data_IF_323423606819
#
_entry.id   IF_323423606819
#
_cell.length_a   1.000
_cell.length_b   1.000
_cell.length_c   1.000
_cell.angle_alpha   90.00
_cell.angle_beta   90.00
_cell.angle_gamma   90.00
#
_symmetry.space_group_name_H-M   'P 1'
#
loop_
_entity.id
_entity.type
_entity.pdbx_description
1 polymer ?
#
# COMPACT_ATOMS: atom_id res chain seq x y z
N UNK A 1 -32.44 -6.37 -14.45
CA UNK A 1 -31.52 -5.61 -13.61
C UNK A 1 -30.48 -4.60 -14.26
N UNK A 2 -30.00 -3.51 -14.59
CA UNK A 2 -29.31 -2.94 -15.49
C UNK A 2 -28.00 -3.25 -15.05
N UNK A 3 -26.63 -3.59 -15.85
CA UNK A 3 -25.18 -3.84 -15.83
C UNK A 3 -24.75 -3.20 -15.00
N UNK A 4 -25.15 -1.45 -15.18
CA UNK A 4 -24.66 -0.16 -14.20
C UNK A 4 -24.94 -0.41 -12.82
N UNK A 5 -26.25 -0.93 -11.97
CA UNK A 5 -25.79 -1.46 -10.86
C UNK A 5 -25.67 -2.36 -10.10
N UNK A 6 -25.07 -3.10 -11.23
CA UNK A 6 -24.04 -4.31 -10.63
C UNK A 6 -22.97 -3.42 -10.18
N UNK A 7 -22.55 -3.21 -11.07
CA UNK A 7 -20.65 -2.11 -10.83
C UNK A 7 -20.77 -1.94 -9.76
N UNK A 8 -21.57 -0.61 -9.53
CA UNK A 8 -21.78 0.41 -8.40
C UNK A 8 -21.70 -0.52 -7.05
N UNK A 9 -22.55 -1.50 -6.67
CA UNK A 9 -22.25 -2.30 -5.37
C UNK A 9 -21.34 -3.01 -5.45
N UNK A 10 -20.52 -3.29 -6.83
CA UNK A 10 -18.85 -3.89 -6.40
C UNK A 10 -17.69 -2.95 -6.16
N UNK A 11 -18.20 -2.55 -6.66
CA UNK A 11 -17.40 -1.08 -5.85
C UNK A 11 -17.48 -1.12 -4.51
N UNK A 12 -18.70 -0.99 -3.94
CA UNK A 12 -18.99 -0.85 -2.55
C UNK A 12 -19.00 -1.98 -2.23
N UNK A 13 -18.63 -2.97 -2.51
CA UNK A 13 -18.11 -4.26 -1.98
C UNK A 13 -16.72 -4.51 -2.18
N UNK A 14 -16.19 -4.25 -2.46
CA UNK A 14 -14.58 -3.73 -2.67
C UNK A 14 -14.09 -2.96 -2.18
N UNK A 15 -14.55 -1.51 -1.69
CA UNK A 15 -14.30 -0.97 -0.67
C UNK A 15 -14.45 -1.13 0.66
N UNK A 16 -15.48 -1.73 0.80
CA UNK A 16 -15.77 -2.33 2.12
C UNK A 16 -14.44 -2.88 2.55
N UNK A 17 -14.20 -4.16 1.66
CA UNK A 17 -13.24 -4.81 2.04
C UNK A 17 -11.33 -4.37 2.21
N UNK A 18 -11.04 -3.37 1.36
CA UNK A 18 -10.06 -2.50 1.43
C UNK A 18 -9.16 -2.44 2.33
N UNK A 19 -9.74 -1.92 3.57
CA UNK A 19 -9.16 -1.77 5.19
C UNK A 19 -8.77 -2.88 5.34
N UNK A 20 -9.39 -4.06 5.19
CA UNK A 20 -9.20 -5.41 5.59
C UNK A 20 -7.78 -6.09 4.57
N UNK A 21 -7.67 -5.69 3.35
CA UNK A 21 -6.63 -6.08 2.59
C UNK A 21 -5.65 -5.37 3.06
N UNK A 22 -5.67 -4.12 3.30
CA UNK A 22 -4.31 -3.07 3.37
C UNK A 22 -3.68 -3.69 4.53
N UNK A 23 -4.54 -3.46 5.76
CA UNK A 23 -3.94 -4.42 7.14
C UNK A 23 -3.28 -6.07 6.97
N UNK A 24 -3.87 -6.21 6.16
CA UNK A 24 -3.09 -8.52 6.18
C UNK A 24 -2.23 -8.13 5.41
N UNK A 25 -1.79 -7.07 3.97
CA UNK A 25 -0.76 -7.02 3.19
C UNK A 25 0.23 -5.94 4.16
N UNK A 26 0.08 -5.12 4.75
CA UNK A 26 1.26 -3.88 5.81
C UNK A 26 1.80 -5.48 6.66
N UNK A 27 1.19 -5.95 6.75
CA UNK A 27 1.43 -7.36 7.89
C UNK A 27 2.11 -8.23 7.33
N UNK A 28 2.04 -8.95 6.13
CA UNK A 28 3.14 -9.46 4.85
C UNK A 28 3.96 -8.69 4.91
N UNK A 29 4.28 -7.45 4.43
CA UNK A 29 5.06 -6.68 3.77
C UNK A 29 6.03 -6.16 5.03
N UNK A 30 5.92 -6.26 6.26
CA UNK A 30 6.66 -5.58 7.25
C UNK A 30 7.77 -7.12 8.00
N UNK A 31 6.72 -8.08 8.05
CA UNK A 31 7.55 -9.10 8.05
C UNK A 31 8.48 -9.98 7.03
N UNK A 32 8.30 -9.70 5.59
CA UNK A 32 9.04 -10.12 4.50
C UNK A 32 10.33 -8.70 4.34
N UNK A 33 9.63 -7.81 4.22
CA UNK A 33 10.66 -6.88 4.41
C UNK A 33 11.84 -6.49 5.57
N UNK A 34 11.19 -6.66 6.40
CA UNK A 34 12.21 -5.84 8.20
C UNK A 34 12.60 -7.53 8.46
N UNK A 35 12.41 -8.45 7.98
CA UNK A 35 12.95 -9.56 8.18
C UNK A 35 13.75 -10.40 7.75
N UNK A 36 14.41 -9.35 6.47
CA UNK A 36 15.28 -9.87 5.45
C UNK A 36 16.77 -10.11 6.31
N UNK A 37 16.66 -8.91 7.40
CA UNK A 37 18.33 -8.65 8.09
C UNK A 37 19.01 -7.33 7.41
N UNK A 38 18.56 -6.73 6.49
CA UNK A 38 19.50 -5.75 5.73
C UNK A 38 19.25 -4.48 7.07
N UNK A 39 18.02 -4.55 7.90
CA UNK A 39 17.80 -3.02 8.74
C UNK A 39 18.19 -4.31 10.60
N UNK A 40 19.13 -3.45 11.28
CA UNK A 40 19.10 -4.10 12.78
C UNK A 40 17.65 -3.06 13.02
N UNK A 41 17.93 -3.96 14.66
CA UNK A 41 16.82 -3.23 15.19
C UNK A 41 16.66 -1.62 15.66
N UNK A 42 18.42 -1.12 15.94
CA UNK A 42 18.19 0.45 16.02
C UNK A 42 17.83 1.14 14.76
N UNK A 43 17.99 0.61 13.14
CA UNK A 43 17.59 1.30 11.98
C UNK A 43 16.01 0.90 12.09
N UNK A 44 15.77 0.18 12.23
CA UNK A 44 13.68 0.52 12.29
C UNK A 44 13.80 1.13 13.61
N UNK A 45 14.31 1.19 14.51
CA UNK A 45 14.02 2.51 15.92
C UNK A 45 14.01 3.51 15.12
N UNK A 46 15.19 3.73 14.66
CA UNK A 46 14.72 5.48 13.85
C UNK A 46 14.01 5.71 12.78
N UNK A 47 13.24 4.35 11.69
CA UNK A 47 12.71 4.70 11.00
C UNK A 47 11.36 4.99 11.39
N UNK A 48 10.63 4.21 12.98
CA UNK A 48 10.01 4.53 13.68
C UNK A 48 10.02 6.10 14.18
N UNK A 49 11.43 6.27 14.58
CA UNK A 49 10.62 7.89 15.13
C UNK A 49 11.10 8.85 13.67
N UNK A 50 11.67 9.08 13.04
CA UNK A 50 11.40 9.40 12.01
C UNK A 50 9.75 9.46 11.43
N UNK A 51 9.09 8.43 11.10
CA UNK A 51 7.62 8.45 11.11
C UNK A 51 6.85 8.88 11.85
N UNK A 52 7.05 9.05 13.11
CA UNK A 52 6.35 9.71 14.62
C UNK A 52 6.69 11.07 13.90
N UNK A 53 8.04 12.02 13.60
CA UNK A 53 8.16 13.34 13.32
C UNK A 53 7.25 13.48 12.18
N UNK A 54 6.84 12.61 10.84
CA UNK A 54 6.35 13.19 9.69
C UNK A 54 4.96 13.48 10.03
N UNK A 55 4.47 12.08 11.20
CA UNK A 55 3.07 12.79 11.34
C UNK A 55 3.15 13.76 12.19
N UNK A 56 4.08 13.99 12.97
CA UNK A 56 3.99 15.61 14.10
C UNK A 56 4.08 16.42 13.24
N UNK A 57 4.49 16.47 11.38
CA UNK A 57 4.53 17.49 10.64
C UNK A 57 3.39 17.56 10.01
N UNK A 58 2.20 16.55 10.58
CA UNK A 58 0.72 16.68 9.16
C UNK A 58 1.21 16.22 7.86
N UNK A 59 2.57 15.17 7.77
CA UNK A 59 2.65 14.83 6.44
C UNK A 59 2.57 13.50 6.23
N UNK A 60 1.52 12.46 7.03
CA UNK A 60 1.08 11.68 6.73
C UNK A 60 1.73 10.05 7.17
N UNK A 61 3.13 10.40 7.92
CA UNK A 61 3.74 9.61 8.25
C UNK A 61 4.07 8.29 6.79
N UNK A 62 5.53 7.34 7.49
CA UNK A 62 5.87 6.48 6.10
C UNK A 62 4.90 5.22 5.97
N UNK A 63 4.06 4.91 7.09
CA UNK A 63 3.66 3.53 7.19
C UNK A 63 2.07 3.73 6.16
N UNK A 64 1.68 4.58 6.08
CA UNK A 64 0.36 5.28 5.39
C UNK A 64 0.60 5.53 3.87
N UNK A 65 2.04 5.73 3.59
CA UNK A 65 1.70 6.39 2.28
C UNK A 65 1.37 5.92 1.12
N UNK A 66 0.81 4.62 0.60
CA UNK A 66 0.67 3.92 0.05
C UNK A 66 -0.74 4.55 0.05
N UNK A 67 -1.44 4.72 -1.49
CA UNK A 67 -2.91 5.33 -1.64
C UNK A 67 -3.44 4.47 -2.73
N UNK A 68 -4.59 4.18 -2.76
CA UNK A 68 -5.68 3.37 -3.38
C UNK A 68 -7.02 3.69 -4.08
N UNK A 69 -6.99 3.08 -4.92
CA UNK A 69 -8.30 3.98 -5.95
C UNK A 69 -8.89 2.68 -6.35
N UNK A 70 -10.41 2.64 -6.21
CA UNK A 70 -11.02 1.76 -7.22
C UNK A 70 -11.60 2.47 -7.70
N UNK A 71 -11.77 2.00 -8.71
CA UNK A 71 -12.55 2.17 -10.45
C UNK A 71 -13.35 1.22 -11.15
N UNK A 72 -14.51 2.01 -12.31
CA UNK A 72 -14.73 0.90 -13.18
C UNK A 72 -14.35 1.42 -14.53
N UNK A 73 -13.37 0.53 -15.31
CA UNK A 73 -13.01 0.35 -16.22
C UNK A 73 -13.69 -0.31 -17.66
N UNK A 74 -13.71 -0.30 -18.75
CA UNK A 74 -14.38 -0.94 -19.87
C UNK A 74 -13.17 -1.94 -20.44
N UNK A 75 -13.48 -3.16 -20.40
CA UNK A 75 -12.55 -3.82 -21.43
C UNK A 75 -12.23 -3.58 -22.64
N UNK A 76 -11.46 -4.48 -23.37
CA UNK A 76 -11.55 -4.63 -25.11
C UNK A 76 -13.10 -5.10 -25.99
N UNK A 77 -13.65 -5.79 -24.66
CA UNK A 77 -15.02 -6.46 -25.14
C UNK A 77 -16.06 -5.40 -25.00
N UNK A 78 -16.38 -4.66 -24.27
CA UNK A 78 -17.05 -3.54 -24.02
C UNK A 78 -17.83 -3.67 -22.19
N UNK A 79 -17.07 -4.79 -21.75
CA UNK A 79 -17.79 -5.11 -20.16
C UNK A 79 -17.32 -4.14 -19.35
N UNK A 80 -18.07 -3.67 -18.66
CA UNK A 80 -17.85 -2.93 -17.08
C UNK A 80 -17.32 -3.75 -16.31
N UNK A 81 -15.79 -3.63 -15.43
CA UNK A 81 -15.40 -4.08 -14.49
C UNK A 81 -14.58 -3.36 -13.21
N UNK A 82 -14.57 -4.07 -12.39
CA UNK A 82 -13.80 -2.96 -11.36
C UNK A 82 -12.52 -3.54 -11.34
N UNK A 83 -11.77 -2.55 -11.19
CA UNK A 83 -10.26 -2.39 -11.38
C UNK A 83 -9.85 -1.53 -9.85
N UNK A 84 -8.71 -1.77 -9.78
CA UNK A 84 -7.84 -1.15 -8.56
C UNK A 84 -6.55 -0.18 -8.71
N UNK A 85 -6.30 0.83 -8.88
CA UNK A 85 -5.07 1.58 -8.44
C UNK A 85 -4.52 1.69 -7.36
N UNK A 86 -2.87 0.94 -6.91
CA UNK A 86 -2.36 1.70 -6.09
C UNK A 86 -0.93 2.56 -6.25
N UNK A 87 -0.47 3.46 -5.41
CA UNK A 87 0.05 4.04 -5.95
C UNK A 87 1.16 5.13 -4.54
N UNK A 88 2.06 5.46 -4.61
CA UNK A 88 2.52 6.31 -3.81
C UNK A 88 3.98 5.30 -2.90
N UNK A 89 4.88 5.33 -2.52
CA UNK A 89 6.26 5.05 -1.99
C UNK A 89 6.62 5.79 -0.79
N UNK A 90 6.92 5.16 0.65
CA UNK A 90 7.25 5.73 1.46
C UNK A 90 9.18 6.17 1.39
N UNK A 91 8.74 7.20 1.73
CA UNK A 91 10.30 8.14 1.38
C UNK A 91 10.21 8.96 2.55
N UNK A 92 12.05 8.81 2.97
CA UNK A 92 12.49 9.81 4.50
C UNK A 92 12.89 11.22 3.24
N UNK A 93 12.10 12.43 3.88
CA UNK A 93 13.14 13.59 3.04
C UNK A 93 13.97 14.27 3.67
N UNK A 94 14.90 14.47 2.56
CA UNK A 94 16.50 14.96 3.05
C UNK A 94 16.57 15.98 4.01
N UNK A 95 15.59 16.57 3.97
CA UNK A 95 15.54 17.98 5.04
C UNK A 95 14.60 17.37 6.35
N UNK A 96 14.62 16.35 6.86
CA UNK A 96 14.41 15.80 8.28
C UNK A 96 15.04 16.18 9.29
N UNK A 97 15.32 16.74 9.85
CA UNK A 97 16.10 17.25 11.46
C UNK A 97 15.67 16.36 12.60
N UNK A 98 14.37 15.50 12.81
CA UNK A 98 14.26 15.17 13.51
C UNK A 98 15.06 13.78 13.97
N UNK A 99 15.83 13.13 13.04
CA UNK A 99 16.77 12.17 13.66
C UNK A 99 17.77 12.37 12.74
N UNK A 100 19.10 12.73 13.40
CA UNK A 100 20.37 12.66 12.65
C UNK A 100 20.80 11.38 11.92
N UNK A 101 21.02 11.48 10.63
CA UNK A 101 21.38 10.71 9.82
C UNK A 101 22.08 11.15 8.62
N UNK A 102 22.64 10.61 8.22
CA UNK A 102 23.76 10.77 6.74
C UNK A 102 23.04 10.09 5.42
N UNK A 103 23.25 10.69 4.70
CA UNK A 103 22.82 10.77 3.35
C UNK A 103 23.06 9.01 2.76
N UNK A 104 23.79 8.42 2.81
CA UNK A 104 24.56 6.86 2.94
C UNK A 104 22.61 5.76 3.68
N UNK A 105 22.58 6.33 5.12
CA UNK A 105 22.03 5.58 5.33
C UNK A 105 20.48 6.01 5.33
N UNK A 106 20.31 7.11 4.89
CA UNK A 106 18.91 8.05 4.39
C UNK A 106 18.35 6.83 2.95
N UNK A 107 19.47 6.89 2.03
CA UNK A 107 18.98 6.26 0.51
C UNK A 107 19.00 4.74 1.20
N UNK A 108 20.07 4.09 2.27
CA UNK A 108 19.39 2.94 2.31
C UNK A 108 17.75 2.56 2.96
N UNK A 109 17.85 3.09 3.90
CA UNK A 109 16.31 2.89 4.29
C UNK A 109 15.49 3.26 3.07
N UNK A 110 15.72 4.79 2.02
CA UNK A 110 14.66 4.82 1.27
C UNK A 110 14.53 3.53 0.03
N UNK A 111 15.50 2.85 -0.07
CA UNK A 111 15.28 1.61 -0.56
C UNK A 111 14.63 0.71 -0.37
N UNK A 112 14.60 0.08 1.07
CA UNK A 112 13.93 -0.56 2.09
C UNK A 112 12.69 0.13 2.30
N UNK A 113 12.40 0.99 2.52
CA UNK A 113 11.16 1.91 2.28
C UNK A 113 10.53 1.55 0.75
N UNK A 114 11.25 1.55 -0.43
CA UNK A 114 10.12 1.34 -2.04
C UNK A 114 10.25 0.29 -1.90
N UNK A 115 10.80 -1.34 -1.57
CA UNK A 115 10.36 -2.47 -1.52
C UNK A 115 9.35 -2.60 -0.22
N UNK A 116 9.59 -1.67 0.89
CA UNK A 116 7.60 -2.31 2.01
C UNK A 116 6.60 -1.45 0.83
N UNK A 117 6.62 -0.47 0.35
CA UNK A 117 6.02 0.00 -0.62
C UNK A 117 5.18 -0.63 -1.78
N UNK A 118 6.21 -1.42 -2.32
CA UNK A 118 6.00 -2.15 -3.39
C UNK A 118 5.51 -3.73 -2.88
N UNK A 119 5.62 -4.30 -1.72
CA UNK A 119 4.99 -5.61 -1.16
C UNK A 119 3.89 -5.40 -0.66
N UNK A 120 3.26 -3.68 -0.05
CA UNK A 120 1.99 -3.37 0.57
C UNK A 120 1.20 -3.37 -0.97
N UNK A 121 1.50 -2.69 -1.86
CA UNK A 121 0.72 -2.30 -3.25
C UNK A 121 0.39 -3.96 -3.44
N UNK A 122 0.97 -4.79 -4.17
CA UNK A 122 0.92 -6.04 -4.24
C UNK A 122 0.38 -6.87 -3.96
N UNK A 123 0.04 -7.00 -2.57
CA UNK A 123 -0.47 -7.41 -1.48
C UNK A 123 -1.86 -7.21 -1.40
N UNK A 124 -2.23 -6.13 -1.97
CA UNK A 124 -3.24 -5.41 -1.59
C UNK A 124 -4.14 -5.92 -3.38
N UNK A 125 -3.17 -5.47 -4.26
CA UNK A 125 -3.47 -6.23 -5.63
C UNK A 125 -4.39 -7.31 -5.89
N UNK A 126 -3.20 -8.30 -5.24
CA UNK A 126 -4.02 -9.98 -5.41
C UNK A 126 -4.86 -10.63 -4.31
N UNK A 127 -5.14 -9.59 -3.17
CA UNK A 127 -6.42 -9.79 -2.58
C UNK A 127 -7.69 -9.07 -3.37
N UNK A 128 -7.87 -7.94 -4.20
CA UNK A 128 -8.48 -7.86 -5.02
C UNK A 128 -8.89 -8.68 -5.99
N UNK A 129 -7.59 -8.70 -6.78
CA UNK A 129 -7.54 -9.80 -7.59
C UNK A 129 -8.30 -11.22 -7.71
N UNK A 130 -7.92 -11.89 -6.34
CA UNK A 130 -8.56 -12.90 -5.31
C UNK A 130 -10.06 -13.08 -5.48
N UNK A 131 -10.27 -11.68 -4.76
CA UNK A 131 -12.32 -11.38 -4.71
C UNK A 131 -12.81 -11.39 -5.92
N UNK A 132 -12.19 -10.50 -7.08
CA UNK A 132 -12.40 -10.38 -8.44
C UNK A 132 -13.15 -11.78 -9.28
N UNK A 133 -11.61 -12.51 -9.19
CA UNK A 133 -11.88 -14.32 -9.95
C UNK A 133 -13.08 -15.24 -8.85
N UNK A 134 -13.13 -15.39 -7.71
CA UNK A 134 -14.05 -15.77 -6.89
C UNK A 134 -15.74 -15.10 -7.33
N UNK A 135 -15.49 -13.86 -7.62
CA UNK A 135 -17.07 -13.30 -7.90
C UNK A 135 -17.28 -13.69 -9.31
N UNK A 136 -16.04 -13.76 -10.36
CA UNK A 136 -16.40 -14.74 -11.54
C UNK A 136 -16.85 -15.79 -11.97
N UNK A 137 -16.76 -16.99 -10.25
CA UNK A 137 -17.04 -17.69 -10.37
C UNK A 137 -18.47 -18.48 -9.78
N UNK A 138 -18.88 -17.54 -9.79
CA UNK A 138 -20.28 -17.26 -9.11
C UNK A 138 -21.43 -16.58 -10.36
N UNK A 139 -20.82 -15.83 -11.14
CA UNK A 139 -21.88 -14.89 -11.96
C UNK A 139 -22.19 -16.10 -12.83
#
# INVERSE_FOLDING_TARGET
MSVRMDIHRRMEDAEDRLEGWIRSAVEEAQNKVFGDGRLDEGDLRRINEVDEALKNRREGGLWGTVQYRIYAEETDDGDEVVSIDTFGVPSIPPDIEAVEMDEERREMYNDVLSDYGVEVSEGVERRFEDWRAERREQA
#
